data_IF_346583648637
#
_entry.id   IF_346583648637
#
_cell.length_a   1.000
_cell.length_b   1.000
_cell.length_c   1.000
_cell.angle_alpha   90.00
_cell.angle_beta   90.00
_cell.angle_gamma   90.00
#
_symmetry.space_group_name_H-M   'P 1'
#
loop_
_entity.id
_entity.type
_entity.pdbx_description
1 polymer ?
#
# COMPACT_ATOMS: atom_id res chain seq x y z
N UNK A 1 -6.17 -0.20 15.65
CA UNK A 1 -6.92 -0.53 14.64
C UNK A 1 -5.74 -0.27 13.23
N UNK A 2 -6.28 -0.53 12.31
CA UNK A 2 -6.05 -0.71 10.76
C UNK A 2 -7.13 -0.06 10.16
N UNK A 3 -6.85 1.05 9.16
CA UNK A 3 -7.66 1.67 7.86
C UNK A 3 -6.56 0.92 6.87
N UNK A 4 -7.28 0.86 5.70
CA UNK A 4 -6.38 0.72 4.15
C UNK A 4 -7.28 0.98 3.30
N UNK A 5 -6.89 2.24 2.76
CA UNK A 5 -7.53 2.68 0.77
C UNK A 5 -6.92 1.55 -0.42
N UNK A 6 -7.85 0.72 -0.94
CA UNK A 6 -7.56 1.26 -2.19
C UNK A 6 -7.32 1.87 -3.69
N UNK A 7 -6.22 1.91 -3.99
CA UNK A 7 -6.43 2.82 -5.03
C UNK A 7 -5.04 2.83 -6.10
N UNK A 8 -6.14 3.13 -7.30
CA UNK A 8 -5.02 3.04 -8.64
C UNK A 8 -4.40 4.21 -9.32
N UNK A 9 -3.54 4.09 -9.19
CA UNK A 9 -2.30 5.02 -10.19
C UNK A 9 -1.71 5.49 -11.58
N UNK A 10 -1.85 6.79 -12.26
CA UNK A 10 -1.64 6.70 -13.77
C UNK A 10 -0.23 6.24 -13.85
N UNK A 11 0.45 7.01 -13.04
CA UNK A 11 1.94 7.25 -12.64
C UNK A 11 2.54 5.95 -12.13
N UNK A 12 3.77 5.47 -12.17
CA UNK A 12 4.51 4.44 -11.89
C UNK A 12 5.34 5.24 -10.77
N UNK A 13 5.70 4.64 -9.43
CA UNK A 13 6.34 5.32 -8.71
C UNK A 13 7.86 5.34 -8.95
N UNK A 14 8.13 6.61 -8.73
CA UNK A 14 9.55 7.01 -8.81
C UNK A 14 9.81 8.18 -7.70
N UNK A 15 11.36 7.98 -6.71
CA UNK A 15 11.60 8.76 -5.99
C UNK A 15 11.63 9.96 -6.10
N UNK A 16 12.24 10.30 -7.43
CA UNK A 16 12.23 11.73 -7.97
C UNK A 16 10.87 12.36 -8.21
N UNK A 17 9.93 11.89 -7.89
CA UNK A 17 8.65 12.14 -8.47
C UNK A 17 7.75 12.16 -7.76
N UNK A 18 7.37 13.28 -6.86
CA UNK A 18 6.49 13.19 -5.41
C UNK A 18 5.21 12.82 -5.43
N UNK A 19 4.53 13.02 -6.77
CA UNK A 19 3.35 13.07 -7.30
C UNK A 19 3.58 11.57 -7.92
N UNK A 20 3.85 10.47 -7.47
CA UNK A 20 4.04 9.00 -8.55
C UNK A 20 3.77 7.90 -7.00
N UNK A 21 2.68 7.42 -7.80
CA UNK A 21 2.23 6.39 -6.20
C UNK A 21 1.83 4.92 -6.68
N UNK A 22 1.83 4.91 -8.13
CA UNK A 22 1.37 3.36 -8.52
C UNK A 22 2.73 2.18 -8.14
N UNK A 23 2.38 1.42 -7.40
CA UNK A 23 2.78 0.09 -6.66
C UNK A 23 3.72 0.43 -5.57
N UNK A 24 3.25 1.22 -4.77
CA UNK A 24 3.47 1.67 -2.64
C UNK A 24 2.81 1.12 -2.26
N UNK A 25 2.72 1.38 -1.40
CA UNK A 25 2.28 1.32 0.50
C UNK A 25 2.41 2.81 0.84
N UNK A 26 2.09 3.49 0.78
CA UNK A 26 1.48 4.77 1.01
C UNK A 26 1.14 5.22 3.01
N UNK A 27 1.76 6.13 3.60
CA UNK A 27 1.35 6.11 4.98
C UNK A 27 1.76 7.22 5.16
N UNK A 28 1.37 8.04 6.32
CA UNK A 28 1.39 9.34 6.45
C UNK A 28 2.34 9.88 7.59
N UNK A 29 2.32 8.72 8.62
CA UNK A 29 3.43 9.14 10.33
C UNK A 29 4.78 8.48 9.96
N UNK A 30 5.32 9.20 11.39
CA UNK A 30 6.68 8.69 11.14
C UNK A 30 6.52 8.50 12.56
N UNK A 31 7.57 7.66 13.22
CA UNK A 31 8.22 6.81 12.43
C UNK A 31 7.26 5.92 11.60
N UNK A 32 7.87 5.12 10.29
CA UNK A 32 7.23 4.69 9.74
C UNK A 32 6.63 2.99 10.35
N UNK A 33 5.08 2.96 9.79
CA UNK A 33 4.47 1.60 10.49
C UNK A 33 4.89 0.08 9.97
N UNK A 34 5.71 -0.48 11.03
CA UNK A 34 6.32 -1.46 10.89
C UNK A 34 5.60 -2.77 9.85
N UNK A 35 4.23 -2.74 10.07
CA UNK A 35 3.66 -3.34 8.26
C UNK A 35 4.04 -2.91 7.45
N UNK A 36 4.71 -1.62 7.04
CA UNK A 36 4.93 -1.42 5.87
C UNK A 36 5.71 -1.84 5.12
N UNK A 37 7.38 -2.26 5.95
CA UNK A 37 8.19 -2.95 5.68
C UNK A 37 8.02 -4.24 5.41
N UNK A 38 7.18 -4.92 6.53
CA UNK A 38 6.67 -6.44 6.07
C UNK A 38 5.72 -6.86 4.67
N UNK A 39 4.51 -5.98 4.18
CA UNK A 39 4.17 -6.31 3.14
C UNK A 39 4.93 -5.49 2.31
N UNK A 40 5.82 -4.54 1.93
CA UNK A 40 6.53 -4.45 1.28
C UNK A 40 7.46 -5.67 0.43
N UNK A 41 8.34 -5.80 1.83
CA UNK A 41 9.22 -7.00 1.62
C UNK A 41 8.61 -8.41 0.69
N UNK A 42 7.20 -8.60 1.26
CA UNK A 42 6.14 -10.06 1.09
C UNK A 42 5.65 -9.63 -0.50
N UNK A 43 5.29 -8.42 -0.98
CA UNK A 43 5.12 -8.32 -2.24
C UNK A 43 5.98 -8.41 -3.16
N UNK A 44 7.50 -7.91 -2.69
CA UNK A 44 8.82 -8.15 -3.30
C UNK A 44 9.52 -9.56 -3.88
N UNK A 45 8.85 -10.86 -3.06
CA UNK A 45 9.74 -12.14 -2.60
C UNK A 45 9.53 -12.78 -4.24
N UNK A 46 8.48 -12.10 -5.14
CA UNK A 46 8.50 -13.18 -6.15
C UNK A 46 7.55 -12.32 -7.10
N UNK A 47 8.15 -11.64 -7.98
CA UNK A 47 8.41 -10.63 -9.17
C UNK A 47 8.03 -11.69 -10.44
N UNK A 48 6.99 -10.65 -10.80
CA UNK A 48 6.61 -11.50 -12.48
C UNK A 48 7.72 -10.62 -13.50
N UNK A 49 7.52 -9.05 -13.25
CA UNK A 49 8.50 -8.48 -13.84
C UNK A 49 9.34 -7.37 -12.90
N UNK A 50 10.75 -6.63 -13.36
CA UNK A 50 10.93 -6.17 -12.69
C UNK A 50 9.93 -4.50 -12.41
N UNK A 51 8.63 -4.17 -13.44
CA UNK A 51 7.63 -3.07 -12.86
C UNK A 51 7.29 -3.46 -11.99
N UNK A 52 7.08 -4.80 -11.25
CA UNK A 52 6.24 -5.18 -10.11
C UNK A 52 6.52 -4.57 -8.94
N UNK A 53 7.59 -4.10 -8.88
CA UNK A 53 8.31 -3.42 -7.56
C UNK A 53 7.60 -2.94 -6.65
N UNK A 54 7.35 -3.47 -5.49
CA UNK A 54 6.48 -2.78 -4.39
C UNK A 54 7.49 -1.44 -3.62
N UNK A 55 6.99 -0.38 -3.40
CA UNK A 55 8.03 0.52 -2.67
C UNK A 55 7.09 0.91 -1.21
N UNK A 56 7.86 1.82 -0.43
CA UNK A 56 7.42 2.38 0.50
C UNK A 56 7.37 4.26 0.03
N UNK A 57 6.02 4.81 0.50
CA UNK A 57 6.07 6.15 0.44
C UNK A 57 4.96 7.05 1.03
N UNK A 58 6.33 7.93 1.92
CA UNK A 58 5.88 8.98 2.84
C UNK A 58 5.08 9.70 2.19
N UNK A 59 3.75 9.90 2.42
CA UNK A 59 3.47 11.16 2.05
C UNK A 59 2.10 11.57 2.94
N UNK A 60 2.71 12.52 4.14
CA UNK A 60 2.09 13.18 4.85
C UNK A 60 1.02 13.87 4.33
N UNK A 61 0.26 13.76 3.87
CA UNK A 61 -0.69 14.89 3.27
C UNK A 61 -2.39 14.19 3.86
N UNK A 62 -3.04 15.54 4.43
CA UNK A 62 -4.09 15.63 5.63
C UNK A 62 -5.37 15.82 5.01
N UNK A 63 -5.39 15.33 3.48
CA UNK A 63 -6.51 15.50 2.36
C UNK A 63 -7.21 14.45 1.61
N UNK A 64 -6.11 13.19 2.20
CA UNK A 64 -6.96 11.93 1.92
C UNK A 64 -7.87 11.06 2.62
N UNK A 65 -8.74 10.33 2.23
CA UNK A 65 -9.56 9.61 3.08
C UNK A 65 -9.34 9.17 4.08
N UNK A 66 -7.55 8.47 3.77
CA UNK A 66 -7.38 7.86 4.70
C UNK A 66 -6.88 8.60 5.98
N UNK A 67 -6.76 9.79 5.96
CA UNK A 67 -6.28 10.50 6.90
C UNK A 67 -7.58 11.55 7.80
N UNK A 68 -8.43 11.23 6.98
CA UNK A 68 -9.56 11.64 7.99
C UNK A 68 -10.35 10.50 8.97
N UNK A 69 -10.43 9.10 8.16
CA UNK A 69 -10.57 8.18 8.79
C UNK A 69 -9.89 8.09 10.47
N UNK A 70 -8.38 8.50 10.12
CA UNK A 70 -7.11 8.36 10.51
C UNK A 70 -7.26 9.14 12.17
N UNK A 71 -7.51 10.19 11.84
CA UNK A 71 -7.65 11.64 12.69
C UNK A 71 -8.76 11.71 13.54
N UNK A 72 -9.80 10.68 13.07
CA UNK A 72 -11.71 10.47 13.79
C UNK A 72 -11.48 8.98 14.69
N UNK A 73 -10.63 8.26 14.15
CA UNK A 73 -10.48 6.96 15.13
C UNK A 73 -9.07 6.74 15.80
N UNK A 74 -8.07 7.15 15.47
CA UNK A 74 -6.92 7.12 15.73
C UNK A 74 -5.94 5.79 15.67
N UNK A 75 -6.22 5.25 14.41
CA UNK A 75 -6.25 4.38 13.87
C UNK A 75 -4.57 4.61 13.00
N UNK A 76 -3.88 3.04 12.78
CA UNK A 76 -2.86 3.03 11.34
C UNK A 76 -3.79 3.02 9.71
N UNK A 77 -3.22 4.24 9.15
CA UNK A 77 -3.84 4.46 7.76
C UNK A 77 -2.39 4.20 6.95
N UNK A 78 -3.33 3.33 6.04
CA UNK A 78 -2.51 2.67 4.58
C UNK A 78 -3.12 3.20 3.76
N UNK A 79 -2.70 3.70 2.70
CA UNK A 79 -3.29 3.84 1.05
C UNK A 79 -2.46 2.79 0.22
N UNK A 80 -2.95 1.73 -0.68
CA UNK A 80 -2.17 0.90 -1.38
C UNK A 80 -2.56 1.23 -2.99
N UNK A 81 -1.65 1.53 -3.53
CA UNK A 81 -1.77 2.05 -5.15
C UNK A 81 -1.06 0.88 -6.06
N UNK A 82 -2.01 0.49 -6.77
CA UNK A 82 -1.54 0.17 -8.00
C UNK A 82 -1.19 0.77 -9.56
N UNK A 83 -0.23 0.21 -10.09
CA UNK A 83 -0.13 1.04 -11.38
C UNK A 83 -1.01 0.67 -12.15
N UNK A 84 -1.55 1.88 -13.14
CA UNK A 84 -2.27 1.31 -14.05
C UNK A 84 -1.85 0.86 -15.22
N UNK A 85 -0.47 0.94 -15.82
CA UNK A 85 0.06 0.27 -16.77
C UNK A 85 -0.07 -0.97 -16.65
N UNK A 86 -0.60 -2.00 -15.90
CA UNK A 86 -1.01 -3.71 -15.55
C UNK A 86 -2.25 -3.34 -16.30
N UNK A 87 -2.37 -4.81 -16.43
CA UNK A 87 -3.84 -5.00 -16.82
C UNK A 87 -4.66 -5.09 -15.68
N UNK A 88 -5.85 -5.00 -15.55
CA UNK A 88 -6.74 -4.88 -14.46
C UNK A 88 -6.80 -5.61 -13.47
N UNK A 89 -6.66 -7.48 -13.95
CA UNK A 89 -6.86 -8.45 -13.67
C UNK A 89 -5.22 -8.54 -12.17
N UNK A 90 -4.32 -8.31 -12.71
CA UNK A 90 -2.98 -8.14 -12.49
C UNK A 90 -3.33 -6.74 -11.27
N UNK A 91 -3.92 -6.55 -11.31
CA UNK A 91 -4.08 -4.88 -10.36
C UNK A 91 -4.77 -5.37 -9.19
N UNK A 92 -6.03 -6.22 -9.75
CA UNK A 92 -6.77 -6.27 -8.97
C UNK A 92 -6.42 -7.86 -7.82
N UNK A 93 -5.34 -8.57 -8.35
CA UNK A 93 -4.47 -9.75 -7.95
C UNK A 93 -3.53 -9.33 -6.74
N UNK A 94 -2.61 -8.26 -7.18
CA UNK A 94 -2.25 -7.56 -6.38
C UNK A 94 -2.75 -6.72 -4.92
N UNK A 95 -4.08 -6.17 -5.30
CA UNK A 95 -4.47 -5.35 -4.14
C UNK A 95 -5.26 -6.25 -2.99
N UNK A 96 -6.02 -7.92 -3.79
CA UNK A 96 -5.76 -9.62 -3.47
C UNK A 96 -4.64 -9.76 -1.96
N UNK A 97 -4.14 -9.54 -2.92
CA UNK A 97 -2.19 -10.35 -2.45
C UNK A 97 -2.17 -8.97 -1.01
N UNK A 98 -2.04 -7.98 -0.97
CA UNK A 98 -1.80 -7.02 -0.25
C UNK A 98 -2.69 -6.78 1.63
N UNK A 99 -4.39 -7.07 0.62
CA UNK A 99 -5.36 -7.31 1.88
C UNK A 99 -4.96 -8.50 2.49
N UNK A 100 -4.94 -9.53 1.77
CA UNK A 100 -4.42 -10.95 2.59
C UNK A 100 -3.29 -10.98 3.53
N UNK A 101 -1.97 -10.40 3.12
CA UNK A 101 -0.84 -10.35 3.84
C UNK A 101 -1.41 -9.34 5.42
N UNK A 102 -2.18 -7.94 4.76
CA UNK A 102 -2.60 -7.06 6.11
C UNK A 102 -4.09 -7.88 7.23
N UNK A 103 -4.33 -8.25 6.58
CA UNK A 103 -5.38 -9.07 7.51
C UNK A 103 -4.82 -10.51 8.15
N UNK A 104 -3.77 -11.01 7.88
CA UNK A 104 -2.83 -12.19 8.52
C UNK A 104 -2.20 -11.31 9.80
N UNK A 105 -1.36 -10.23 9.48
CA UNK A 105 -0.39 -9.46 9.95
C UNK A 105 -1.84 -8.81 11.20
N UNK A 106 -3.03 -8.43 10.95
CA UNK A 106 -3.59 -8.57 12.61
C UNK A 106 -4.46 -9.46 12.83
N UNK A 107 -4.25 -10.47 12.11
CA UNK A 107 -5.13 -11.85 13.06
C UNK A 107 -6.33 -11.83 12.96
N UNK A 108 -7.17 -11.33 11.26
CA UNK A 108 -8.35 -11.43 10.92
C UNK A 108 -8.68 -12.72 10.12
N UNK A 109 -7.67 -13.48 9.56
CA UNK A 109 -7.63 -14.18 8.83
C UNK A 109 -5.98 -15.35 9.64
N UNK A 110 -6.56 -16.52 9.22
CA UNK A 110 -5.28 -17.40 10.04
C UNK A 110 -3.89 -17.33 9.18
N UNK A 111 -2.72 -17.33 9.91
CA UNK A 111 -1.35 -17.91 9.15
C UNK A 111 -1.95 -19.61 8.24
N UNK A 112 -1.32 -19.75 7.03
CA UNK A 112 -1.81 -20.93 6.18
C UNK A 112 0.07 -21.57 6.76
#
# INVERSE_FOLDING_TARGET
>A
ALVVTLHESWKRFHPDVPVSFGQTVVYGVEPRPPVVDRVVAAMNEELATPYEVWAPHHFPVATSSTEVIVDAIGCVGLCIETWMGFDEARRVAMHKRVVGLLARDIGVIDAA
#
